data_IF_197646314133
#
_entry.id   IF_197646314133
#
_cell.length_a   1.000
_cell.length_b   1.000
_cell.length_c   1.000
_cell.angle_alpha   90.00
_cell.angle_beta   90.00
_cell.angle_gamma   90.00
#
_symmetry.space_group_name_H-M   'P 1'
#
loop_
_entity.id
_entity.type
_entity.pdbx_description
1 polymer ?
#
# COMPACT_ATOMS: atom_id res chain seq x y z
N UNK A 1 -70.35 -31.90 8.72
CA UNK A 1 -69.91 -31.95 7.55
C UNK A 1 -68.88 -31.01 8.00
N UNK A 2 -68.63 -30.32 9.44
CA UNK A 2 -67.82 -29.37 9.94
C UNK A 2 -66.21 -29.49 10.83
N UNK A 3 -66.27 -30.69 11.12
CA UNK A 3 -64.65 -31.03 11.33
C UNK A 3 -63.76 -31.38 10.31
N UNK A 4 -63.75 -31.30 9.16
CA UNK A 4 -62.95 -31.21 7.94
C UNK A 4 -62.16 -29.87 7.49
N UNK A 5 -62.81 -28.83 7.78
CA UNK A 5 -62.39 -27.52 7.41
C UNK A 5 -61.52 -26.61 8.62
N UNK A 6 -61.82 -27.53 10.00
CA UNK A 6 -61.06 -27.08 10.83
C UNK A 6 -59.67 -27.50 10.97
N UNK A 7 -59.75 -28.69 10.55
CA UNK A 7 -58.57 -29.42 10.66
C UNK A 7 -57.61 -28.81 9.35
N UNK A 8 -58.18 -28.81 8.31
CA UNK A 8 -57.50 -28.33 7.12
C UNK A 8 -56.96 -26.39 7.18
N UNK A 9 -57.82 -25.63 8.34
CA UNK A 9 -57.19 -23.89 8.41
C UNK A 9 -56.18 -24.58 9.37
N UNK A 10 -56.22 -25.60 10.57
CA UNK A 10 -55.36 -25.19 11.59
C UNK A 10 -53.77 -26.58 10.61
N UNK A 11 -53.91 -26.72 9.80
CA UNK A 11 -52.35 -27.66 8.94
C UNK A 11 -51.99 -26.64 8.10
N UNK A 12 -52.57 -25.71 7.96
CA UNK A 12 -52.07 -24.11 6.97
C UNK A 12 -51.71 -22.98 7.77
N UNK A 13 -51.88 -23.25 9.30
CA UNK A 13 -51.32 -22.23 10.03
C UNK A 13 -50.15 -22.43 10.62
N UNK A 14 -49.74 -24.40 10.58
CA UNK A 14 -48.76 -24.77 11.03
C UNK A 14 -47.92 -24.74 10.00
N UNK A 15 -48.15 -24.71 8.79
CA UNK A 15 -47.54 -25.38 7.58
C UNK A 15 -46.58 -23.14 7.64
N UNK A 16 -46.99 -22.07 8.07
CA UNK A 16 -46.57 -20.90 7.75
C UNK A 16 -46.08 -21.09 9.23
N UNK A 17 -45.99 -21.31 10.32
CA UNK A 17 -45.49 -21.31 11.09
C UNK A 17 -44.20 -22.33 11.66
N UNK A 18 -43.90 -23.03 11.42
CA UNK A 18 -42.94 -23.80 11.18
C UNK A 18 -41.89 -23.48 9.71
N UNK A 19 -42.22 -23.00 8.66
CA UNK A 19 -41.56 -22.33 7.83
C UNK A 19 -40.82 -20.83 8.15
N UNK A 20 -40.58 -20.55 9.74
CA UNK A 20 -40.22 -19.06 10.11
C UNK A 20 -38.81 -19.23 10.08
N UNK A 21 -37.92 -19.55 9.72
CA UNK A 21 -36.35 -19.92 10.07
C UNK A 21 -35.47 -19.94 8.73
N UNK A 22 -36.03 -20.71 7.82
CA UNK A 22 -34.99 -21.00 6.77
C UNK A 22 -35.67 -20.11 5.60
N UNK A 23 -36.92 -19.93 5.69
CA UNK A 23 -37.51 -19.36 4.23
C UNK A 23 -36.85 -17.49 3.90
N UNK A 24 -36.49 -17.27 5.55
CA UNK A 24 -36.14 -15.86 5.44
C UNK A 24 -34.32 -15.73 5.29
N UNK A 25 -34.07 -16.77 6.08
CA UNK A 25 -32.58 -17.12 6.08
C UNK A 25 -32.05 -17.18 4.25
N UNK A 26 -32.76 -17.65 3.52
CA UNK A 26 -32.83 -18.17 2.24
C UNK A 26 -33.21 -16.79 1.05
N UNK A 27 -34.51 -16.13 1.67
CA UNK A 27 -34.34 -14.83 0.89
C UNK A 27 -33.70 -13.70 1.61
N UNK A 28 -33.05 -13.44 2.64
CA UNK A 28 -31.71 -12.56 3.15
C UNK A 28 -30.68 -13.23 2.34
N UNK A 29 -30.10 -13.99 2.42
CA UNK A 29 -29.06 -14.05 1.87
C UNK A 29 -29.00 -14.13 -0.11
N UNK A 30 -30.16 -13.97 -0.30
CA UNK A 30 -30.19 -14.37 -2.08
C UNK A 30 -30.37 -12.34 -2.02
N UNK A 31 -31.16 -11.61 -1.09
CA UNK A 31 -31.11 -10.28 -1.03
C UNK A 31 -29.87 -9.52 -0.83
N UNK A 32 -29.23 -10.10 0.19
CA UNK A 32 -28.03 -9.27 0.35
C UNK A 32 -26.84 -9.76 -0.53
N UNK A 33 -26.66 -11.29 -1.40
CA UNK A 33 -25.52 -11.22 -2.45
C UNK A 33 -26.26 -10.55 -3.31
N UNK A 34 -27.52 -9.91 -3.68
CA UNK A 34 -27.68 -9.09 -4.61
C UNK A 34 -27.51 -7.76 -4.42
N UNK A 35 -27.61 -7.04 -3.37
CA UNK A 35 -26.79 -6.05 -2.57
C UNK A 35 -25.62 -5.64 -2.72
N UNK A 36 -24.61 -7.14 -2.07
CA UNK A 36 -23.56 -6.98 -2.00
C UNK A 36 -22.93 -6.61 -3.72
N UNK A 37 -23.47 -7.53 -4.38
CA UNK A 37 -23.15 -7.28 -5.74
C UNK A 37 -23.37 -6.30 -6.28
N UNK A 38 -24.17 -5.30 -6.23
CA UNK A 38 -24.28 -4.29 -6.95
C UNK A 38 -23.85 -3.14 -6.19
N UNK A 39 -23.46 -2.74 -4.78
CA UNK A 39 -22.79 -1.93 -4.09
C UNK A 39 -21.32 -2.27 -4.11
N UNK A 40 -20.79 -3.70 -4.76
CA UNK A 40 -19.45 -3.96 -5.21
C UNK A 40 -18.81 -3.98 -6.65
N UNK A 41 -20.19 -3.68 -7.45
CA UNK A 41 -20.05 -3.41 -9.16
C UNK A 41 -19.87 -1.73 -9.08
N UNK A 42 -20.91 -0.82 -8.24
CA UNK A 42 -21.19 0.58 -8.31
C UNK A 42 -19.25 0.73 -7.91
N UNK A 43 -18.70 0.40 -6.69
CA UNK A 43 -17.37 0.69 -5.83
C UNK A 43 -16.24 0.38 -6.96
N UNK A 44 -16.65 -0.76 -7.79
CA UNK A 44 -15.46 -0.78 -8.85
C UNK A 44 -15.10 -0.01 -10.03
N UNK A 45 -16.99 0.75 -10.34
CA UNK A 45 -17.07 1.05 -11.21
C UNK A 45 -16.35 2.94 -10.95
N UNK A 46 -16.90 3.13 -10.07
CA UNK A 46 -16.59 4.51 -9.28
C UNK A 46 -14.99 4.78 -9.02
N UNK A 47 -14.53 3.93 -8.49
CA UNK A 47 -13.04 3.29 -8.43
C UNK A 47 -12.21 4.10 -10.13
N UNK A 48 -12.30 2.79 -11.11
CA UNK A 48 -12.27 2.73 -12.17
C UNK A 48 -12.21 5.18 -12.98
N UNK A 49 -13.36 5.16 -12.98
CA UNK A 49 -13.51 6.43 -12.60
C UNK A 49 -12.71 7.61 -12.69
N UNK A 50 -12.36 7.30 -11.17
CA UNK A 50 -11.59 8.40 -10.10
C UNK A 50 -12.10 9.02 -9.44
N UNK A 51 -13.19 7.93 -9.24
CA UNK A 51 -14.21 8.97 -7.98
C UNK A 51 -13.89 8.15 -6.65
N UNK A 52 -12.67 8.46 -6.31
CA UNK A 52 -11.99 7.91 -5.19
C UNK A 52 -13.19 8.43 -3.83
N UNK A 53 -13.57 9.26 -3.44
CA UNK A 53 -14.55 9.53 -1.66
C UNK A 53 -15.82 8.57 -2.33
N UNK A 54 -16.31 8.52 -3.44
CA UNK A 54 -17.51 7.47 -3.70
C UNK A 54 -16.84 6.15 -3.76
N UNK A 55 -15.80 5.59 -3.89
CA UNK A 55 -15.39 4.30 -4.15
C UNK A 55 -14.82 4.02 -2.65
N UNK A 56 -14.35 4.92 -2.22
CA UNK A 56 -14.21 4.54 -0.69
C UNK A 56 -15.52 4.41 0.34
N UNK A 57 -16.24 5.04 0.27
CA UNK A 57 -17.34 5.17 0.97
C UNK A 57 -18.31 3.66 0.72
N UNK A 58 -18.56 3.58 -1.02
CA UNK A 58 -19.00 2.28 -1.00
C UNK A 58 -18.11 0.61 -0.63
N UNK A 59 -17.13 0.84 -0.46
CA UNK A 59 -16.03 0.08 0.11
C UNK A 59 -16.09 0.13 1.57
N UNK A 60 -16.36 0.71 2.04
CA UNK A 60 -16.61 0.57 3.77
C UNK A 60 -17.75 -0.03 4.13
N UNK A 61 -18.71 0.60 3.34
CA UNK A 61 -20.41 -0.10 3.30
C UNK A 61 -20.17 -1.83 3.41
N UNK A 62 -19.42 -1.73 2.59
CA UNK A 62 -19.41 -3.24 1.95
C UNK A 62 -18.66 -3.95 3.29
N UNK A 63 -17.09 -3.19 3.63
CA UNK A 63 -16.91 -3.88 5.11
C UNK A 63 -17.83 -3.91 6.25
N UNK A 64 -17.91 -3.02 6.51
CA UNK A 64 -19.24 -2.64 7.64
C UNK A 64 -20.51 -3.72 7.58
N UNK A 65 -21.36 -4.32 5.95
CA UNK A 65 -22.47 -4.95 5.77
C UNK A 65 -22.26 -6.20 5.82
N UNK A 66 -21.07 -6.25 4.86
CA UNK A 66 -21.00 -7.99 4.59
C UNK A 66 -19.89 -8.76 4.79
N UNK A 67 -18.95 -8.22 5.50
CA UNK A 67 -17.70 -8.74 6.00
C UNK A 67 -16.79 -8.41 4.51
N UNK A 68 -15.41 -7.91 4.88
CA UNK A 68 -14.20 -7.68 4.21
C UNK A 68 -13.59 -8.68 3.25
N UNK A 69 -13.80 -9.07 2.22
CA UNK A 69 -13.32 -9.92 1.53
C UNK A 69 -11.87 -9.37 0.89
N UNK A 70 -10.87 -10.38 0.28
CA UNK A 70 -9.65 -9.59 -0.57
C UNK A 70 -9.89 -8.50 -1.52
N UNK A 71 -10.94 -8.85 -2.32
CA UNK A 71 -11.31 -8.03 -3.26
C UNK A 71 -11.54 -6.56 -2.48
N UNK A 72 -12.43 -6.68 -1.62
CA UNK A 72 -12.80 -5.53 -1.16
C UNK A 72 -11.97 -4.74 -0.63
N UNK A 73 -10.67 -4.95 0.05
CA UNK A 73 -9.58 -4.85 1.00
C UNK A 73 -9.20 -4.01 -0.17
N UNK A 74 -8.50 -4.49 -1.46
CA UNK A 74 -8.06 -4.44 -2.67
C UNK A 74 -8.48 -3.34 -3.21
N UNK A 75 -10.32 -3.18 -3.35
CA UNK A 75 -10.80 -1.72 -3.63
C UNK A 75 -10.43 -0.72 -2.65
N UNK A 76 -11.01 -0.88 -2.00
CA UNK A 76 -10.73 0.32 -0.81
C UNK A 76 -9.24 0.72 -0.55
N UNK A 77 -8.47 0.06 -0.65
CA UNK A 77 -7.25 0.40 -0.48
C UNK A 77 -6.55 1.31 -1.87
N UNK A 78 -7.12 0.49 -3.15
CA UNK A 78 -7.19 1.55 -4.30
C UNK A 78 -7.89 2.90 -4.38
N UNK A 79 -9.00 2.82 -3.31
CA UNK A 79 -9.25 4.48 -3.11
C UNK A 79 -8.94 5.39 -2.68
N UNK A 80 -8.58 4.63 -1.09
CA UNK A 80 -7.49 5.30 -0.66
C UNK A 80 -6.29 5.94 -1.05
N UNK A 81 -5.42 5.46 -1.90
CA UNK A 81 -4.61 5.28 -2.62
C UNK A 81 -4.81 6.86 -3.58
N UNK A 82 -5.68 6.87 -4.32
CA UNK A 82 -6.13 7.55 -4.99
C UNK A 82 -6.60 9.08 -4.34
N UNK A 83 -7.09 8.74 -3.09
CA UNK A 83 -7.60 10.18 -2.44
C UNK A 83 -6.53 10.43 -1.33
N UNK A 84 -4.67 9.36 -1.53
CA UNK A 84 -3.39 9.92 -1.32
C UNK A 84 -3.02 10.66 -1.99
N UNK A 85 -3.33 10.71 -3.62
CA UNK A 85 -2.44 11.22 -4.83
C UNK A 85 -2.21 10.03 -5.37
N UNK A 86 -1.85 8.99 -5.14
CA UNK A 86 -1.29 7.91 -5.70
C UNK A 86 -1.82 6.82 -7.25
N UNK A 87 -0.81 7.56 -7.98
CA UNK A 87 -1.49 6.55 -9.32
C UNK A 87 -0.30 5.67 -9.61
N UNK A 88 -0.06 4.52 -9.59
CA UNK A 88 0.38 3.53 -10.10
C UNK A 88 1.12 3.60 -11.42
N UNK A 89 0.43 3.74 -12.50
CA UNK A 89 1.01 4.50 -13.68
C UNK A 89 1.92 5.46 -13.56
N UNK A 90 1.47 6.96 -13.03
CA UNK A 90 2.01 7.99 -13.25
C UNK A 90 3.73 7.72 -12.31
N UNK A 91 3.21 6.90 -11.17
CA UNK A 91 4.57 6.67 -10.46
C UNK A 91 5.08 5.87 -11.61
N UNK A 92 5.28 4.57 -11.89
CA UNK A 92 6.17 3.90 -12.75
C UNK A 92 6.71 4.63 -13.99
N UNK A 93 5.93 5.89 -14.36
CA UNK A 93 5.95 6.69 -15.39
C UNK A 93 7.78 7.66 -14.96
N UNK A 94 7.34 8.22 -13.95
CA UNK A 94 8.62 8.76 -12.87
C UNK A 94 9.55 8.14 -13.01
N UNK A 95 10.00 6.87 -12.48
CA UNK A 95 10.94 5.77 -12.09
C UNK A 95 11.41 5.44 -13.29
N UNK A 96 10.47 5.11 -14.27
CA UNK A 96 11.19 4.63 -15.57
C UNK A 96 11.74 5.20 -16.76
N UNK A 97 11.44 7.00 -16.67
CA UNK A 97 11.23 7.42 -18.08
C UNK A 97 11.91 8.83 -17.47
N UNK A 98 11.73 9.38 -16.23
CA UNK A 98 11.88 10.98 -15.68
C UNK A 98 13.35 10.99 -15.11
N UNK A 99 14.01 10.29 -14.55
CA UNK A 99 15.15 10.14 -14.21
C UNK A 99 16.29 9.80 -14.61
N UNK A 100 17.61 10.40 -14.60
CA UNK A 100 18.36 10.60 -15.19
C UNK A 100 19.59 10.46 -13.93
N UNK A 101 20.16 8.86 -13.55
CA UNK A 101 20.15 7.90 -14.04
C UNK A 101 18.50 7.72 -12.85
N UNK A 102 18.12 6.61 -13.91
CA UNK A 102 16.60 5.87 -13.07
C UNK A 102 16.37 4.81 -12.01
N UNK A 103 17.60 4.41 -11.44
CA UNK A 103 18.46 3.57 -10.68
C UNK A 103 18.25 4.38 -9.24
N UNK A 104 18.31 5.76 -8.95
CA UNK A 104 18.95 6.46 -7.92
C UNK A 104 17.46 6.26 -6.83
N UNK A 105 18.09 6.38 -5.81
CA UNK A 105 17.12 6.84 -4.42
C UNK A 105 16.31 7.81 -4.58
N UNK A 106 16.83 9.23 -5.47
CA UNK A 106 16.32 10.80 -5.68
C UNK A 106 15.10 10.49 -6.58
N UNK A 107 14.51 9.47 -7.73
CA UNK A 107 13.77 9.56 -8.19
C UNK A 107 12.52 9.13 -7.29
N UNK A 108 13.04 8.19 -5.83
CA UNK A 108 11.90 7.75 -5.13
C UNK A 108 11.05 9.03 -4.21
N UNK A 109 11.60 10.25 -4.07
CA UNK A 109 11.61 11.04 -3.74
C UNK A 109 10.74 12.45 -4.26
N UNK A 110 11.42 12.43 -5.54
CA UNK A 110 10.37 12.56 -6.62
C UNK A 110 9.10 12.38 -7.36
N UNK A 111 8.84 10.97 -7.06
CA UNK A 111 7.67 10.46 -7.07
C UNK A 111 6.76 10.53 -5.58
N UNK A 112 7.71 10.54 -4.36
CA UNK A 112 6.88 11.31 -3.31
C UNK A 112 5.96 12.19 -3.75
N UNK A 113 6.63 13.15 -4.05
CA UNK A 113 5.91 14.25 -4.35
C UNK A 113 4.12 14.47 -4.76
N UNK A 114 4.16 13.39 -6.03
CA UNK A 114 3.05 13.15 -6.08
C UNK A 114 1.83 12.80 -5.25
N UNK A 115 2.44 12.49 -3.25
CA UNK A 115 1.47 11.99 -2.52
C UNK A 115 1.08 13.23 -2.13
N UNK A 116 -0.15 13.72 -1.81
CA UNK A 116 -0.74 14.92 -0.83
C UNK A 116 -0.87 14.51 0.71
N UNK A 117 -1.61 13.16 0.76
CA UNK A 117 -1.34 12.72 2.25
C UNK A 117 -1.06 11.22 2.37
N UNK A 118 -0.18 11.63 3.03
CA UNK A 118 0.44 10.20 3.42
C UNK A 118 0.03 9.13 4.61
N UNK A 119 -1.14 9.68 5.05
CA UNK A 119 -1.75 8.77 6.39
C UNK A 119 -2.61 7.97 5.56
N UNK A 120 -3.69 8.68 4.62
CA UNK A 120 -4.11 7.65 3.41
C UNK A 120 -3.54 7.16 3.01
N UNK A 121 -2.24 6.98 2.33
CA UNK A 121 -1.56 6.34 1.61
C UNK A 121 -1.07 5.07 2.98
N UNK A 122 -0.77 5.40 3.93
CA UNK A 122 -0.26 4.51 4.86
C UNK A 122 -1.81 3.35 5.42
N UNK A 123 -2.39 3.94 5.03
CA UNK A 123 -3.85 3.31 5.20
C UNK A 123 -4.23 2.30 4.09
N UNK A 124 -3.89 2.78 3.00
CA UNK A 124 -4.28 1.91 1.84
C UNK A 124 -2.82 0.77 2.12
N UNK A 125 -1.44 1.00 2.38
CA UNK A 125 -0.43 -0.09 2.51
C UNK A 125 -1.55 -1.01 3.92
N UNK A 126 -1.97 -0.48 4.81
CA UNK A 126 -2.63 -1.72 5.53
C UNK A 126 -3.77 -2.37 4.99
N UNK A 127 -4.61 -1.85 4.71
CA UNK A 127 -5.58 -2.50 3.86
C UNK A 127 -5.05 -3.55 2.97
N UNK A 128 -4.02 -3.36 1.87
CA UNK A 128 -3.30 -4.33 1.19
C UNK A 128 -2.68 -5.56 1.74
N UNK A 129 -1.79 -5.01 2.95
CA UNK A 129 -1.63 -6.01 3.80
C UNK A 129 -2.16 -7.45 4.52
N UNK A 130 -4.27 -6.99 4.06
CA UNK A 130 -4.61 -8.06 4.68
C UNK A 130 -4.69 -8.83 3.52
N UNK A 131 -4.50 -8.54 2.26
CA UNK A 131 -4.60 -10.14 1.64
C UNK A 131 -3.11 -10.93 1.39
N UNK A 132 -3.81 -12.02 1.65
CA UNK A 132 -2.95 -13.33 2.30
C UNK A 132 -2.52 -13.99 0.29
N UNK A 133 -3.24 -13.96 -0.61
CA UNK A 133 -2.70 -14.41 -1.91
C UNK A 133 -2.63 -12.77 -2.93
N UNK A 134 -1.49 -12.60 -2.38
CA UNK A 134 -0.97 -11.46 -3.72
C UNK A 134 -0.81 -11.72 -4.78
N UNK A 135 -1.33 -11.00 -5.64
CA UNK A 135 -0.55 -11.20 -7.37
C UNK A 135 0.39 -10.87 -7.89
N UNK A 136 0.73 -10.75 -8.94
CA UNK A 136 1.78 -9.88 -9.05
C UNK A 136 1.43 -8.19 -9.21
N UNK A 137 0.39 -7.77 -9.15
CA UNK A 137 -0.26 -6.73 -9.04
C UNK A 137 -0.39 -5.76 -7.82
N UNK A 138 -0.70 -6.57 -6.94
CA UNK A 138 -1.39 -6.31 -5.37
C UNK A 138 0.46 -6.00 -5.30
N UNK A 139 1.46 -7.18 -5.23
CA UNK A 139 2.68 -6.48 -4.95
C UNK A 139 3.01 -5.51 -5.54
N UNK A 140 3.58 -5.17 -7.06
CA UNK A 140 3.37 -3.58 -7.51
C UNK A 140 2.63 -2.89 -7.07
N UNK A 141 1.64 -2.78 -6.53
CA UNK A 141 1.10 -1.48 -5.92
C UNK A 141 1.25 -1.39 -4.58
N UNK A 142 1.29 -2.35 -3.56
CA UNK A 142 1.67 -1.98 -2.43
C UNK A 142 3.58 -1.42 -1.62
N UNK A 143 4.09 -2.56 -2.83
CA UNK A 143 5.54 -1.93 -3.06
C UNK A 143 6.00 -0.47 -2.64
N UNK A 144 5.16 0.17 -4.16
CA UNK A 144 5.61 1.34 -4.75
C UNK A 144 4.48 1.92 -4.08
N UNK A 145 3.53 1.97 -3.17
CA UNK A 145 3.08 2.56 -2.40
C UNK A 145 4.28 2.56 -1.24
N UNK A 146 4.36 1.49 -0.59
CA UNK A 146 5.54 1.46 0.74
C UNK A 146 6.41 2.15 0.52
N UNK A 147 7.35 2.31 -0.68
CA UNK A 147 8.52 2.85 -1.04
C UNK A 147 8.44 4.56 -0.78
N UNK A 148 7.03 5.16 -1.20
CA UNK A 148 6.72 6.78 -1.90
C UNK A 148 6.36 7.02 -0.07
N UNK A 149 5.30 5.93 0.54
CA UNK A 149 5.24 6.70 2.06
C UNK A 149 6.53 6.61 2.82
N UNK A 150 7.78 5.98 3.10
CA UNK A 150 8.87 5.78 3.17
C UNK A 150 9.16 7.21 3.20
N UNK A 151 9.86 7.37 2.00
CA UNK A 151 10.38 9.04 1.10
C UNK A 151 9.42 10.02 1.76
N UNK A 152 8.09 10.23 2.09
CA UNK A 152 7.32 10.81 2.26
C UNK A 152 8.00 11.48 4.09
N UNK A 153 7.63 9.82 4.75
CA UNK A 153 7.65 10.26 6.37
C UNK A 153 8.98 10.66 6.34
N UNK A 154 10.44 10.40 5.59
CA UNK A 154 11.90 11.06 5.66
C UNK A 154 11.56 12.21 5.38
N UNK A 155 11.00 13.09 4.49
CA UNK A 155 10.16 14.47 4.41
C UNK A 155 9.69 14.75 5.53
N UNK A 156 8.95 14.53 5.95
CA UNK A 156 8.37 14.86 7.34
C UNK A 156 9.47 14.86 8.49
N UNK A 157 10.00 13.96 8.24
CA UNK A 157 11.05 14.47 9.68
C UNK A 157 12.24 14.84 9.19
N UNK A 158 12.69 15.46 8.10
CA UNK A 158 13.88 16.36 7.52
C UNK A 158 13.90 17.34 7.19
N UNK A 159 12.31 17.44 6.95
CA UNK A 159 12.16 18.51 5.29
C UNK A 159 11.29 19.87 6.54
N UNK A 160 12.11 20.39 7.36
CA UNK A 160 11.32 21.35 8.67
C UNK A 160 11.55 22.47 7.90
N UNK A 161 12.06 22.97 6.74
CA UNK A 161 11.79 23.95 6.12
C UNK A 161 11.02 24.12 5.00
N UNK A 162 10.22 22.93 4.69
CA UNK A 162 9.25 22.48 3.70
C UNK A 162 9.39 22.68 2.43
N UNK A 163 10.64 22.82 2.39
CA UNK A 163 11.57 23.02 0.80
C UNK A 163 10.97 21.71 -0.59
N UNK A 164 10.36 21.19 0.40
CA UNK A 164 10.29 19.44 -0.09
C UNK A 164 11.56 18.32 -0.82
N UNK A 165 12.74 18.91 -0.33
CA UNK A 165 13.83 18.11 -0.04
C UNK A 165 13.89 18.36 1.35
N UNK A 166 15.54 17.57 1.67
CA UNK A 166 15.69 17.05 2.68
C UNK A 166 16.66 18.22 3.14
N UNK A 167 16.24 18.77 4.55
CA UNK A 167 17.38 19.80 4.82
C UNK A 167 18.26 19.79 5.17
N UNK A 168 19.84 21.10 4.73
CA UNK A 168 21.08 20.81 5.02
C UNK A 168 21.10 20.14 6.12
N UNK A 169 22.55 20.16 6.44
CA UNK A 169 22.93 19.24 7.35
C UNK A 169 23.00 19.81 8.76
N UNK A 170 23.34 21.42 8.59
CA UNK A 170 23.13 22.60 9.64
C UNK A 170 21.23 22.60 10.53
N UNK A 171 20.62 22.29 9.29
CA UNK A 171 19.25 22.23 9.55
C UNK A 171 18.37 20.86 10.21
N UNK A 172 19.44 19.37 9.88
CA UNK A 172 18.68 18.53 10.00
C UNK A 172 19.19 18.41 11.79
N UNK A 173 18.21 18.80 12.97
CA UNK A 173 18.45 18.03 14.40
C UNK A 173 18.25 16.70 14.24
N UNK A 174 19.39 16.30 15.06
CA UNK A 174 19.54 14.80 15.37
C UNK A 174 18.44 14.18 16.48
N UNK A 175 18.53 14.71 16.72
CA UNK A 175 17.35 14.30 18.19
C UNK A 175 16.33 15.34 18.27
N UNK A 176 15.50 16.02 17.53
CA UNK A 176 13.99 16.52 17.47
C UNK A 176 13.02 15.64 18.41
N UNK A 177 13.20 15.74 19.72
CA UNK A 177 11.96 14.94 20.10
C UNK A 177 10.79 15.89 19.93
N UNK A 178 10.37 15.80 18.27
CA UNK A 178 9.49 16.98 17.93
C UNK A 178 8.07 16.54 18.94
N UNK A 179 7.81 15.16 19.66
CA UNK A 179 6.97 14.33 19.56
C UNK A 179 5.72 13.87 18.16
N UNK A 180 6.14 14.38 17.44
CA UNK A 180 5.30 14.25 16.37
C UNK A 180 5.89 13.04 15.21
N UNK A 181 6.60 13.06 15.32
CA UNK A 181 7.65 11.78 14.41
C UNK A 181 8.33 10.70 14.64
N UNK A 182 8.53 9.68 13.90
CA UNK A 182 9.43 8.50 15.39
C UNK A 182 10.78 9.24 15.50
N UNK A 183 11.58 8.61 16.39
CA UNK A 183 12.95 8.35 16.91
C UNK A 183 13.23 7.94 15.61
N UNK A 184 14.57 8.04 15.32
CA UNK A 184 15.56 7.82 14.05
C UNK A 184 15.30 6.03 13.90
N UNK A 185 15.92 4.90 15.30
CA UNK A 185 15.66 3.72 15.57
C UNK A 185 14.22 3.33 15.57
N UNK A 186 13.19 3.83 15.32
CA UNK A 186 12.08 3.75 15.49
C UNK A 186 11.87 3.61 14.07
N UNK A 187 12.05 4.58 13.04
CA UNK A 187 11.50 4.67 11.64
C UNK A 187 12.74 4.44 10.93
N UNK A 188 13.89 3.48 11.51
CA UNK A 188 14.77 2.90 10.46
C UNK A 188 14.27 1.32 10.72
N UNK A 189 14.07 1.06 11.85
CA UNK A 189 13.46 -0.29 12.46
C UNK A 189 12.52 -0.64 11.36
N UNK A 190 11.43 0.23 11.30
CA UNK A 190 9.92 0.20 10.64
C UNK A 190 10.18 -0.02 9.02
N UNK A 191 11.11 0.52 8.50
CA UNK A 191 11.29 0.96 7.30
C UNK A 191 12.72 -0.54 6.25
N UNK A 192 13.15 -1.32 7.64
CA UNK A 192 13.62 -1.94 7.04
C UNK A 192 14.21 -3.43 7.43
N UNK A 193 12.68 -4.09 8.83
CA UNK A 193 12.38 -4.79 9.03
C UNK A 193 11.27 -5.60 8.08
N UNK A 194 11.53 -7.18 7.36
CA UNK A 194 10.56 -7.54 6.73
C UNK A 194 9.29 -8.11 6.73
N UNK A 195 8.94 -7.82 7.99
CA UNK A 195 7.82 -8.14 8.64
C UNK A 195 7.04 -6.91 8.34
N UNK A 196 7.14 -5.58 8.74
CA UNK A 196 6.71 -4.86 8.25
C UNK A 196 6.41 -4.24 6.76
N UNK A 197 4.76 -3.82 6.93
CA UNK A 197 4.53 -3.73 5.44
C UNK A 197 4.99 -2.85 4.60
N UNK A 198 5.96 -1.39 5.54
CA UNK A 198 6.18 -0.58 5.20
C UNK A 198 7.50 -0.96 4.95
N UNK A 199 8.13 -1.88 5.02
CA UNK A 199 9.62 -2.20 4.92
C UNK A 199 10.08 -2.22 3.14
N UNK A 200 11.27 -1.48 3.13
CA UNK A 200 12.11 -1.30 1.48
C UNK A 200 12.02 -2.46 1.47
N UNK A 201 12.66 -3.21 2.68
CA UNK A 201 13.47 -4.67 2.13
C UNK A 201 12.45 -5.59 1.64
N UNK A 202 10.92 -5.29 1.94
CA UNK A 202 9.70 -6.38 1.85
C UNK A 202 9.58 -5.81 0.50
N UNK A 203 9.64 -4.55 0.10
CA UNK A 203 9.38 -3.06 -1.30
C UNK A 203 10.04 -3.93 -2.16
N UNK A 204 11.06 -3.97 -1.90
CA UNK A 204 12.60 -4.46 -3.31
C UNK A 204 12.01 -6.26 -3.33
N UNK A 205 12.07 -6.91 -2.19
CA UNK A 205 11.50 -8.36 -2.43
C UNK A 205 10.45 -8.28 -3.34
N UNK A 206 8.96 -7.81 -2.74
CA UNK A 206 7.96 -7.79 -3.64
C UNK A 206 7.96 -7.04 -5.19
N UNK A 207 8.76 -6.06 -5.65
CA UNK A 207 9.01 -5.78 -7.09
C UNK A 207 9.77 -6.59 -7.94
N UNK A 208 11.16 -7.26 -7.27
CA UNK A 208 11.13 -8.17 -8.03
C UNK A 208 10.15 -9.73 -8.17
N UNK A 209 9.98 -10.14 -7.35
CA UNK A 209 8.78 -10.97 -7.67
C UNK A 209 7.62 -10.79 -8.75
N UNK A 210 7.25 -9.05 -9.07
CA UNK A 210 6.03 -8.04 -9.28
C UNK A 210 6.62 -8.55 -10.77
N UNK A 211 7.46 -7.91 -11.20
CA UNK A 211 8.15 -7.55 -12.32
C UNK A 211 9.26 -8.16 -13.39
N UNK A 212 8.96 -9.64 -12.32
CA UNK A 212 9.78 -10.53 -13.35
C UNK A 212 8.70 -11.26 -14.43
N UNK A 213 8.84 -11.88 -15.73
CA UNK A 213 8.65 -11.89 -16.49
C UNK A 213 9.18 -11.43 -17.58
N UNK A 214 9.59 -10.43 -18.05
CA UNK A 214 10.02 -9.97 -19.27
C UNK A 214 11.42 -9.23 -19.67
N UNK A 215 11.63 -9.67 -20.48
CA UNK A 215 13.46 -9.02 -20.92
C UNK A 215 14.14 -10.00 -20.62
N UNK A 216 15.94 -9.58 -19.95
CA UNK A 216 16.92 -10.42 -19.45
C UNK A 216 17.10 -11.16 -18.70
N UNK A 217 17.59 -12.09 -18.45
CA UNK A 217 18.50 -12.43 -17.37
C UNK A 217 19.07 -11.30 -16.30
N UNK A 218 18.92 -11.29 -15.13
CA UNK A 218 19.52 -10.80 -13.85
C UNK A 218 19.43 -11.30 -12.67
N UNK A 219 20.53 -10.95 -12.30
CA UNK A 219 20.23 -11.32 -10.92
C UNK A 219 20.91 -10.13 -10.07
N UNK A 220 20.00 -10.06 -8.68
CA UNK A 220 20.13 -8.76 -7.70
C UNK A 220 20.15 -9.76 -6.27
N UNK A 221 20.82 -8.55 -5.30
CA UNK A 221 20.97 -9.14 -4.06
C UNK A 221 20.12 -8.10 -3.30
N UNK A 222 19.17 -8.44 -2.47
CA UNK A 222 18.18 -7.79 -1.33
C UNK A 222 19.44 -6.63 -0.44
N UNK A 223 18.66 -5.71 -0.71
CA UNK A 223 19.72 -4.46 0.36
C UNK A 223 19.99 -4.64 2.13
N UNK A 224 18.72 -5.21 2.39
CA UNK A 224 19.14 -5.33 3.98
C UNK A 224 19.35 -6.51 4.34
N UNK A 225 19.27 -7.90 3.91
CA UNK A 225 19.19 -9.16 4.31
C UNK A 225 20.53 -9.84 3.34
N UNK A 226 20.74 -9.59 1.71
CA UNK A 226 21.79 -10.18 1.05
C UNK A 226 21.26 -11.20 0.83
N UNK A 227 19.98 -11.77 0.42
CA UNK A 227 19.02 -12.64 -0.25
C UNK A 227 19.60 -12.26 -1.95
N UNK A 228 19.83 -13.20 -2.26
CA UNK A 228 19.84 -13.26 -4.17
C UNK A 228 18.59 -13.91 -4.94
N UNK A 229 18.23 -12.68 -5.82
CA UNK A 229 16.96 -12.99 -6.32
C UNK A 229 17.68 -13.06 -8.10
N UNK A 230 17.02 -14.06 -8.49
CA UNK A 230 17.25 -14.38 -10.14
C UNK A 230 15.96 -14.10 -10.76
N UNK A 231 15.86 -13.52 -12.24
CA UNK A 231 14.56 -12.99 -12.63
C UNK A 231 15.09 -12.38 -14.73
N UNK A 232 13.66 -12.14 -14.99
CA UNK A 232 14.11 -11.25 -16.31
C UNK A 232 13.07 -10.36 -15.90
N UNK A 233 13.93 -9.45 -16.51
CA UNK A 233 13.85 -7.99 -16.48
C UNK A 233 13.92 -7.03 -17.59
N UNK A 234 13.28 -5.90 -18.06
CA UNK A 234 13.77 -4.96 -18.95
C UNK A 234 14.52 -4.35 -18.20
N UNK A 235 15.06 -3.37 -18.98
CA UNK A 235 15.93 -2.09 -18.18
C UNK A 235 14.70 -0.89 -17.60
N UNK A 236 13.57 -0.86 -17.83
CA UNK A 236 12.57 0.22 -16.96
C UNK A 236 12.46 -0.61 -15.47
N UNK A 237 12.37 -1.98 -15.75
CA UNK A 237 11.85 -2.66 -14.64
C UNK A 237 13.16 -3.12 -13.36
N UNK A 238 14.09 -3.53 -14.23
CA UNK A 238 15.51 -3.03 -13.43
C UNK A 238 16.04 -1.84 -12.66
N UNK A 239 15.47 -0.87 -13.30
CA UNK A 239 15.67 0.71 -12.81
C UNK A 239 14.17 0.75 -11.46
N UNK A 240 13.00 0.56 -11.83
CA UNK A 240 12.61 0.32 -10.64
C UNK A 240 12.64 -0.18 -9.23
N UNK A 241 13.08 -1.63 -9.65
CA UNK A 241 13.84 -2.42 -8.45
C UNK A 241 14.77 -1.55 -7.72
N UNK A 242 15.82 -1.29 -8.54
CA UNK A 242 17.22 -0.43 -8.54
C UNK A 242 16.79 0.56 -7.38
N UNK A 243 16.28 1.85 -8.25
CA UNK A 243 15.71 2.37 -7.26
C UNK A 243 15.28 2.33 -6.02
N UNK A 244 14.83 0.98 -5.55
CA UNK A 244 13.80 1.21 -3.99
C UNK A 244 15.31 0.13 -3.35
N UNK A 245 16.27 -0.05 -3.79
CA UNK A 245 16.92 -1.22 -3.42
C UNK A 245 18.23 -0.75 -2.82
N UNK A 246 18.40 0.82 -4.03
CA UNK A 246 19.41 2.27 -3.59
C UNK A 246 18.72 2.89 -2.31
N UNK A 247 17.68 2.89 -2.38
CA UNK A 247 16.88 3.63 -0.97
C UNK A 247 16.82 3.32 0.14
N UNK A 248 16.92 2.05 -0.30
CA UNK A 248 17.12 0.99 1.52
C UNK A 248 18.69 1.05 1.60
N UNK A 249 19.76 0.96 0.34
CA UNK A 249 20.70 0.63 0.83
C UNK A 249 21.58 2.30 1.44
N UNK A 250 21.20 2.85 0.73
CA UNK A 250 21.25 4.22 1.43
C UNK A 250 21.01 4.94 2.90
N UNK A 251 19.80 3.87 3.29
CA UNK A 251 18.72 3.86 4.89
C UNK A 251 20.03 3.40 5.61
N UNK A 252 20.57 2.15 5.33
CA UNK A 252 21.37 1.19 5.95
C UNK A 252 22.79 2.00 6.04
N UNK A 253 23.36 2.19 5.47
CA UNK A 253 24.88 3.18 5.18
C UNK A 253 24.11 4.58 6.25
N UNK A 254 23.59 5.16 5.88
CA UNK A 254 22.95 6.01 7.20
C UNK A 254 22.80 5.68 8.66
N UNK A 255 22.25 4.41 9.28
CA UNK A 255 22.11 3.72 10.19
C UNK A 255 23.54 3.25 10.61
N UNK A 256 24.30 3.10 10.17
CA UNK A 256 25.40 3.24 10.72
C UNK A 256 26.41 3.82 11.15
N UNK A 257 26.19 5.41 10.74
CA UNK A 257 26.98 6.48 11.28
C UNK A 257 26.06 7.05 11.91
N UNK A 258 25.17 6.51 12.54
CA UNK A 258 24.15 7.14 13.94
C UNK A 258 24.27 7.19 15.17
N UNK A 259 25.39 6.06 15.43
CA UNK A 259 26.05 6.28 17.20
C UNK A 259 27.40 6.13 16.50
N UNK A 260 28.00 6.82 15.69
CA UNK A 260 29.43 7.04 15.48
C UNK A 260 29.78 8.33 14.62
N UNK A 261 28.52 9.17 13.57
CA UNK A 261 29.22 10.50 13.43
C UNK A 261 27.82 11.13 12.60
N UNK A 262 27.55 11.94 13.02
CA UNK A 262 26.14 13.03 12.71
C UNK A 262 26.81 13.31 11.13
N UNK A 263 27.88 13.83 11.39
CA UNK A 263 28.51 14.69 10.03
C UNK A 263 27.83 13.44 8.81
N UNK A 264 28.13 12.54 8.51
CA UNK A 264 28.27 11.21 7.80
C UNK A 264 26.65 11.26 7.83
N UNK A 265 26.10 10.46 9.01
CA UNK A 265 24.47 10.75 9.01
C UNK A 265 24.04 11.16 8.49
N UNK A 266 24.13 12.79 8.61
CA UNK A 266 23.53 13.47 7.49
C UNK A 266 23.79 14.12 6.63
N UNK A 267 24.89 13.76 5.90
CA UNK A 267 25.53 13.91 4.44
C UNK A 267 24.57 12.15 3.85
N UNK A 268 24.92 11.01 4.29
CA UNK A 268 24.02 10.10 3.35
C UNK A 268 22.57 10.30 3.66
N UNK A 269 21.84 11.12 4.65
CA UNK A 269 20.62 11.10 4.05
C UNK A 269 20.29 12.08 3.07
N UNK A 270 21.10 12.74 2.90
CA UNK A 270 21.11 13.76 2.06
C UNK A 270 21.07 13.39 0.47
N UNK A 271 22.12 12.28 0.33
CA UNK A 271 22.47 11.43 -0.83
C UNK A 271 21.06 10.92 -1.34
N UNK A 272 20.02 10.77 -0.27
CA UNK A 272 18.52 10.27 -0.53
C UNK A 272 17.91 10.57 -1.41
N UNK A 273 17.80 12.31 -1.34
CA UNK A 273 17.17 12.97 -2.16
C UNK A 273 17.53 14.05 -3.46
N UNK A 274 18.96 13.62 -3.52
CA UNK A 274 19.69 14.23 -4.20
C UNK A 274 20.39 15.86 -3.94
N UNK A 275 20.02 16.27 -2.99
CA UNK A 275 20.47 17.19 -2.35
C UNK A 275 22.46 16.68 -2.13
N UNK A 276 23.07 17.57 -2.79
CA UNK A 276 24.12 17.76 -2.57
C UNK A 276 24.54 19.00 -3.91
#
# INVERSE_FOLDING_TARGET
MSHSHRLMALLLAATLLISGCNVFEGFDRNMNDSDYAAIAGEANLELASGNYIKAHELYNRLIDEYSATEEVWRGRAGALAGLAGFNMFNVLNILQNEAIPPDTAPVIFRAAMTITDRKLLEEAITDMNRITQAGNDDRLFRSLMAALAAARRLLEKYDTNLSKKLDTPDQIDFDTADDKTLSWQQLYSRLTDQTSAFSLERAFVELTLALDGRGTDWMTVSPIQGQNFTGRYTPANRATILAVGNFATILRQANAWFNSSEDKFKAELMSLDGAS
#
